data_IF_944277544827
#
_entry.id   IF_944277544827
#
_cell.length_a   1.000
_cell.length_b   1.000
_cell.length_c   1.000
_cell.angle_alpha   90.00
_cell.angle_beta   90.00
_cell.angle_gamma   90.00
#
_symmetry.space_group_name_H-M   'P 1'
#
loop_
_entity.id
_entity.type
_entity.pdbx_description
1 polymer ?
#
# COMPACT_ATOMS: atom_id res chain seq x y z
N UNK A 1 -26.94 2.57 14.96
CA UNK A 1 -25.84 3.27 15.98
C UNK A 1 -24.92 3.16 14.76
N UNK A 2 -24.35 4.11 14.31
CA UNK A 2 -23.32 4.58 13.35
C UNK A 2 -21.55 4.02 13.53
N UNK A 3 -21.75 3.03 12.96
CA UNK A 3 -20.16 2.30 13.84
C UNK A 3 -19.66 2.97 13.23
N UNK A 4 -18.55 4.10 13.40
CA UNK A 4 -18.02 4.78 12.40
C UNK A 4 -16.87 3.89 11.06
N UNK A 5 -16.68 3.89 9.94
CA UNK A 5 -16.22 3.10 8.61
C UNK A 5 -14.86 3.39 8.97
N UNK A 6 -14.11 2.30 9.42
CA UNK A 6 -12.59 2.24 9.54
C UNK A 6 -12.17 2.55 8.28
N UNK A 7 -11.47 3.02 7.14
CA UNK A 7 -10.30 3.16 6.24
C UNK A 7 -10.00 2.27 5.90
N UNK A 8 -9.34 1.86 5.12
CA UNK A 8 -8.43 0.42 4.60
C UNK A 8 -7.23 0.71 5.01
N UNK A 9 -6.49 0.78 5.54
CA UNK A 9 -4.94 0.85 5.67
C UNK A 9 -4.49 1.67 4.49
N UNK A 10 -4.53 2.70 4.73
CA UNK A 10 -4.25 4.00 3.60
C UNK A 10 -2.70 3.46 2.93
N UNK A 11 -2.50 2.80 1.68
CA UNK A 11 -1.77 3.00 0.43
C UNK A 11 -1.32 4.41 0.62
N UNK A 12 -0.07 4.41 1.31
CA UNK A 12 0.70 5.94 1.25
C UNK A 12 1.26 5.77 0.01
N UNK A 13 0.49 6.85 -1.02
CA UNK A 13 0.84 7.05 -1.92
C UNK A 13 1.72 8.61 -2.56
N UNK A 14 3.15 9.28 -2.53
CA UNK A 14 3.41 10.29 -3.15
C UNK A 14 3.49 11.05 -3.89
N UNK A 15 3.52 11.54 -4.60
CA UNK A 15 3.47 12.27 -5.88
C UNK A 15 4.82 12.86 -5.90
N UNK A 16 5.46 11.63 -6.45
CA UNK A 16 6.85 11.96 -6.96
C UNK A 16 7.39 12.75 -7.84
N UNK A 17 6.45 12.86 -8.88
CA UNK A 17 6.82 14.32 -10.05
C UNK A 17 6.70 15.54 -9.08
N UNK A 18 6.60 15.32 -7.65
CA UNK A 18 6.82 17.11 -7.15
C UNK A 18 8.41 17.05 -6.93
N UNK A 19 8.93 16.23 -6.90
CA UNK A 19 10.44 16.22 -6.77
C UNK A 19 11.47 16.43 -7.94
N UNK A 20 10.78 16.83 -9.26
CA UNK A 20 11.43 17.81 -10.14
C UNK A 20 11.59 18.71 -9.25
N UNK A 21 10.35 19.33 -8.96
CA UNK A 21 10.62 20.80 -8.23
C UNK A 21 12.11 21.16 -7.23
N UNK A 22 12.99 21.86 -7.02
CA UNK A 22 14.49 21.73 -6.93
C UNK A 22 13.75 22.23 -5.25
N UNK A 23 13.46 23.61 -5.13
CA UNK A 23 13.07 23.58 -3.59
C UNK A 23 12.37 22.22 -2.76
N UNK A 24 11.70 21.86 -3.67
CA UNK A 24 11.08 20.36 -2.96
C UNK A 24 11.40 19.55 -2.54
N UNK A 25 12.83 19.07 -3.77
CA UNK A 25 13.84 18.11 -3.49
C UNK A 25 14.82 18.65 -3.04
N UNK A 26 15.58 19.89 -2.13
CA UNK A 26 15.97 20.00 -1.07
C UNK A 26 15.31 20.07 0.04
N UNK A 27 14.25 20.65 0.50
CA UNK A 27 13.28 20.36 1.31
C UNK A 27 13.56 18.91 1.85
N UNK A 28 13.31 17.95 1.22
CA UNK A 28 13.23 16.65 1.05
C UNK A 28 14.61 16.10 1.72
N UNK A 29 15.64 16.56 0.90
CA UNK A 29 17.34 15.81 1.66
C UNK A 29 17.40 16.55 2.28
N UNK A 30 17.26 17.82 2.67
CA UNK A 30 17.55 18.27 3.97
C UNK A 30 16.98 17.36 5.33
N UNK A 31 15.67 17.72 4.96
CA UNK A 31 14.86 16.94 5.73
C UNK A 31 15.23 15.24 5.94
N UNK A 32 15.28 14.74 5.50
CA UNK A 32 15.58 13.31 5.58
C UNK A 32 17.46 13.18 5.96
N UNK A 33 18.27 13.81 5.57
CA UNK A 33 19.47 13.74 5.93
C UNK A 33 19.48 14.39 7.75
N UNK A 34 18.71 15.09 8.03
CA UNK A 34 18.35 15.34 9.43
C UNK A 34 17.90 14.30 10.14
N UNK A 35 17.06 13.52 9.43
CA UNK A 35 16.47 12.46 10.65
C UNK A 35 17.12 11.18 10.15
N UNK A 36 17.83 11.01 8.86
CA UNK A 36 19.23 9.71 9.22
C UNK A 36 20.19 10.38 10.00
N UNK A 37 21.22 11.44 10.16
CA UNK A 37 22.26 11.43 11.10
C UNK A 37 22.29 10.56 12.37
N UNK A 38 20.92 10.50 13.39
CA UNK A 38 20.44 9.92 14.86
C UNK A 38 20.90 8.58 14.19
N UNK A 39 20.42 7.96 13.50
CA UNK A 39 20.48 6.35 13.42
C UNK A 39 21.70 6.06 12.45
N UNK A 40 22.41 6.44 11.50
CA UNK A 40 23.78 6.37 11.51
C UNK A 40 24.54 6.46 13.01
N UNK A 41 24.81 7.42 13.41
CA UNK A 41 25.17 7.47 14.50
C UNK A 41 25.05 6.03 15.51
N UNK A 42 23.42 5.68 15.87
CA UNK A 42 22.93 4.69 16.62
C UNK A 42 23.92 3.06 15.98
N UNK A 43 24.04 2.89 14.35
CA UNK A 43 24.60 1.97 13.80
C UNK A 43 25.60 1.99 14.20
N UNK A 44 26.55 3.25 13.89
CA UNK A 44 27.78 2.87 14.80
C UNK A 44 28.33 2.42 15.71
N UNK A 45 27.67 2.73 16.98
CA UNK A 45 27.22 2.68 18.18
C UNK A 45 27.48 1.09 18.07
N UNK A 46 26.57 0.44 17.75
CA UNK A 46 25.75 -1.02 17.54
C UNK A 46 27.64 -1.68 16.82
N UNK A 47 27.69 -1.45 16.07
CA UNK A 47 28.60 -2.07 15.33
C UNK A 47 30.05 -2.12 16.38
N UNK A 48 30.42 -1.13 16.93
CA UNK A 48 31.45 -1.13 17.98
C UNK A 48 31.22 -1.84 19.51
N UNK A 49 29.84 -1.72 19.69
CA UNK A 49 29.20 -2.91 21.00
C UNK A 49 29.12 -4.28 20.24
N UNK A 50 28.90 -4.37 18.92
CA UNK A 50 29.07 -5.93 19.08
C UNK A 50 30.20 -6.93 18.69
N UNK A 51 31.29 -5.87 18.11
CA UNK A 51 32.76 -5.85 18.35
C UNK A 51 33.27 -6.28 19.68
N UNK A 52 32.74 -5.63 20.32
CA UNK A 52 33.41 -5.49 22.32
C UNK A 52 32.18 -6.67 22.96
N UNK A 53 31.19 -7.56 22.52
CA UNK A 53 30.77 -8.37 23.48
C UNK A 53 30.08 -9.17 22.50
N UNK A 54 30.28 -10.94 23.27
CA UNK A 54 29.72 -11.79 22.28
C UNK A 54 28.18 -11.63 22.43
N UNK A 55 27.62 -10.46 21.65
CA UNK A 55 26.18 -10.51 21.64
C UNK A 55 25.16 -11.72 20.99
N UNK A 56 24.25 -12.02 21.16
CA UNK A 56 23.22 -13.06 21.36
C UNK A 56 22.84 -12.83 20.04
N UNK A 57 21.98 -13.46 18.63
CA UNK A 57 21.73 -13.44 17.78
C UNK A 57 20.20 -12.61 17.20
N UNK A 58 19.64 -13.34 19.16
CA UNK A 58 18.15 -12.31 19.15
C UNK A 58 18.26 -11.21 19.27
N UNK A 59 19.34 -10.65 20.31
CA UNK A 59 19.50 -9.12 20.22
C UNK A 59 19.58 -8.26 19.21
N UNK A 60 21.00 -8.75 18.20
CA UNK A 60 21.10 -7.99 16.85
C UNK A 60 19.76 -8.00 15.79
N UNK A 61 19.29 -9.57 16.00
CA UNK A 61 17.96 -8.78 15.19
C UNK A 61 17.00 -7.78 15.96
N UNK A 62 16.97 -7.83 16.79
CA UNK A 62 15.69 -6.88 17.36
C UNK A 62 16.44 -5.43 17.55
N UNK A 63 17.48 -5.29 16.97
CA UNK A 63 18.34 -3.62 16.80
C UNK A 63 18.26 -3.72 15.29
N UNK A 64 18.49 -4.49 14.29
CA UNK A 64 17.92 -4.53 13.33
C UNK A 64 17.00 -3.83 12.67
N UNK A 65 15.23 -4.26 13.08
CA UNK A 65 14.02 -4.15 13.37
C UNK A 65 13.71 -2.96 13.32
N UNK A 66 14.61 -2.41 14.60
CA UNK A 66 14.58 -1.20 15.04
C UNK A 66 15.42 -0.35 14.05
N UNK A 67 16.35 -0.20 14.04
CA UNK A 67 17.18 0.56 12.67
C UNK A 67 15.83 0.88 11.34
N UNK A 68 15.40 -0.52 11.32
CA UNK A 68 14.67 -0.76 9.68
C UNK A 68 13.17 -0.05 10.21
N UNK A 69 12.63 0.29 11.32
CA UNK A 69 11.65 0.93 11.32
C UNK A 69 11.70 2.16 11.91
N UNK A 70 13.02 2.53 12.64
CA UNK A 70 13.66 3.96 12.01
C UNK A 70 13.78 5.17 11.06
N UNK A 71 14.66 3.92 10.02
CA UNK A 71 14.68 4.64 8.69
C UNK A 71 13.42 4.52 7.43
N UNK A 72 12.53 3.33 7.91
CA UNK A 72 10.93 3.62 7.33
C UNK A 72 10.14 4.73 7.97
N UNK A 73 10.64 5.12 8.92
CA UNK A 73 9.88 6.10 9.84
C UNK A 73 10.87 7.83 9.29
N UNK A 74 11.78 7.64 9.25
CA UNK A 74 12.54 9.15 8.23
C UNK A 74 12.30 9.18 7.08
N UNK A 75 12.37 8.52 6.38
CA UNK A 75 11.38 8.36 4.96
C UNK A 75 10.56 8.46 4.97
N UNK A 76 9.10 7.76 5.43
CA UNK A 76 8.08 8.48 5.40
C UNK A 76 7.93 9.72 5.70
N UNK A 77 8.19 9.83 7.13
CA UNK A 77 8.29 11.63 7.67
C UNK A 77 8.68 12.59 6.45
N UNK A 78 10.18 12.53 5.98
CA UNK A 78 10.32 13.65 5.49
C UNK A 78 9.38 13.63 3.61
N UNK A 79 9.07 12.38 3.01
CA UNK A 79 7.95 12.35 2.11
C UNK A 79 6.78 12.98 2.26
N UNK A 80 6.19 12.80 3.78
CA UNK A 80 4.79 13.44 3.85
C UNK A 80 4.96 14.74 4.37
N UNK A 81 6.48 15.38 5.02
CA UNK A 81 6.20 16.68 4.95
C UNK A 81 6.66 17.77 3.61
N UNK A 82 7.60 17.26 2.75
CA UNK A 82 8.03 18.03 1.66
C UNK A 82 7.06 17.39 0.28
N UNK A 83 6.65 16.62 0.45
CA UNK A 83 5.31 16.07 -0.70
C UNK A 83 4.20 16.61 -0.43
N UNK A 84 4.03 16.63 0.79
CA UNK A 84 2.89 16.49 1.47
C UNK A 84 1.87 14.93 1.62
N UNK A 85 1.17 14.85 2.78
CA UNK A 85 0.28 13.42 2.47
C UNK A 85 -0.45 13.30 1.25
N UNK A 86 -0.25 12.94 -0.03
CA UNK A 86 -1.30 12.64 -0.77
C UNK A 86 -2.27 11.61 -0.27
N UNK A 87 -3.73 11.92 0.08
CA UNK A 87 -4.08 11.11 0.76
C UNK A 87 -4.35 9.58 -0.69
N UNK A 88 -3.88 8.98 -0.49
CA UNK A 88 -3.63 7.81 -1.42
C UNK A 88 -4.51 7.75 -1.98
N UNK A 89 -5.37 8.16 -3.27
CA UNK A 89 -7.15 8.10 -3.55
C UNK A 89 -7.90 7.63 -2.46
N UNK A 90 -8.60 7.83 -1.49
CA UNK A 90 -9.81 7.15 -1.07
C UNK A 90 -11.09 6.67 -2.10
N UNK A 91 -10.80 6.96 -3.00
CA UNK A 91 -11.90 6.54 -4.20
C UNK A 91 -11.86 5.20 -4.85
N UNK A 92 -12.80 4.88 -4.10
CA UNK A 92 -14.08 3.60 -4.30
C UNK A 92 -13.50 2.11 -3.29
N UNK A 93 -12.80 1.83 -2.45
CA UNK A 93 -12.89 0.98 -1.50
C UNK A 93 -13.96 0.88 0.02
N UNK A 94 -14.26 2.26 0.49
CA UNK A 94 -14.91 2.68 1.48
C UNK A 94 -16.08 2.09 1.59
N UNK A 95 -16.75 2.03 0.68
CA UNK A 95 -18.50 1.24 0.64
C UNK A 95 -17.96 -0.47 0.48
N UNK A 96 -17.44 -0.99 0.51
CA UNK A 96 -17.28 -2.23 0.59
C UNK A 96 -16.17 -2.82 1.71
N UNK A 97 -15.56 -1.84 2.55
CA UNK A 97 -14.82 -2.13 3.62
C UNK A 97 -15.44 -1.78 4.72
N UNK A 98 -15.50 -2.93 5.64
CA UNK A 98 -16.37 -2.82 7.08
C UNK A 98 -15.33 -3.53 7.87
N UNK A 99 -15.64 -3.22 9.10
CA UNK A 99 -14.96 -3.04 10.22
C UNK A 99 -14.33 -4.62 10.49
N UNK A 100 -15.26 -5.74 9.85
CA UNK A 100 -15.08 -7.04 9.75
C UNK A 100 -13.66 -7.22 8.49
N UNK A 101 -13.62 -6.86 7.68
CA UNK A 101 -12.88 -6.82 6.93
C UNK A 101 -11.78 -6.14 7.17
N UNK A 102 -11.87 -4.86 7.60
CA UNK A 102 -10.35 -4.53 8.63
C UNK A 102 -9.85 -5.64 9.33
N UNK A 103 -10.66 -6.33 10.69
CA UNK A 103 -9.86 -7.11 11.76
C UNK A 103 -9.78 -8.16 11.32
N UNK A 104 -9.75 -9.06 10.04
CA UNK A 104 -9.65 -9.82 8.81
C UNK A 104 -7.85 -9.59 8.48
N UNK A 105 -7.90 -8.02 7.79
CA UNK A 105 -6.61 -7.70 7.04
C UNK A 105 -5.54 -7.56 8.37
N UNK A 106 -5.75 -7.08 9.42
CA UNK A 106 -5.49 -6.95 10.93
C UNK A 106 -4.74 -8.49 11.36
N UNK A 107 -5.22 -9.38 11.33
CA UNK A 107 -5.21 -11.02 11.50
C UNK A 107 -3.99 -11.62 10.69
N UNK A 108 -4.78 -11.24 9.19
CA UNK A 108 -3.65 -11.58 7.97
C UNK A 108 -2.25 -11.04 8.37
N UNK A 109 -2.33 -9.68 8.84
CA UNK A 109 -0.89 -8.99 9.27
C UNK A 109 0.06 -9.27 10.09
N UNK A 110 -0.81 -9.33 10.77
CA UNK A 110 -0.29 -10.38 12.66
C UNK A 110 0.45 -11.71 12.15
N UNK A 111 -0.31 -12.68 11.38
CA UNK A 111 0.02 -13.44 10.98
C UNK A 111 1.36 -13.65 9.88
N UNK A 112 1.43 -12.51 8.90
CA UNK A 112 2.49 -12.60 7.91
C UNK A 112 3.98 -11.94 9.25
N UNK A 113 3.68 -11.25 9.99
CA UNK A 113 4.83 -10.70 10.76
C UNK A 113 5.44 -11.79 11.53
N UNK A 114 4.76 -12.49 12.05
CA UNK A 114 4.78 -13.38 13.01
C UNK A 114 5.78 -14.56 12.42
N UNK A 115 5.20 -15.16 10.68
CA UNK A 115 5.92 -15.51 9.91
C UNK A 115 7.35 -15.09 9.50
N UNK A 116 7.42 -13.59 9.04
CA UNK A 116 8.16 -13.39 8.74
C UNK A 116 9.62 -13.28 9.89
N UNK A 117 9.46 -13.12 10.94
CA UNK A 117 10.03 -12.92 11.96
C UNK A 117 10.60 -14.48 12.87
N UNK A 118 9.07 -15.34 12.87
CA UNK A 118 9.89 -16.70 13.41
C UNK A 118 10.40 -17.37 12.75
N UNK A 119 11.04 -18.49 13.71
CA UNK A 119 12.30 -19.40 13.43
C UNK A 119 11.96 -20.82 13.65
N UNK A 120 12.53 -21.49 13.29
CA UNK A 120 11.84 -22.98 13.23
C UNK A 120 10.54 -23.40 13.18
N UNK A 121 10.12 -24.58 13.74
CA UNK A 121 8.77 -24.50 13.74
C UNK A 121 7.85 -23.69 13.95
N UNK A 122 7.79 -22.82 14.80
CA UNK A 122 7.51 -21.38 14.75
C UNK A 122 6.87 -21.18 13.12
N UNK A 123 7.48 -20.56 12.67
CA UNK A 123 7.59 -20.42 11.38
C UNK A 123 7.14 -20.89 10.74
N UNK A 124 6.62 -22.47 10.43
CA UNK A 124 5.75 -23.12 9.81
C UNK A 124 4.51 -23.23 10.17
N UNK A 125 4.44 -23.00 11.54
CA UNK A 125 2.65 -22.75 11.90
C UNK A 125 2.70 -21.29 12.09
N UNK A 126 3.38 -20.16 11.85
CA UNK A 126 2.83 -19.16 11.51
C UNK A 126 2.45 -18.80 9.93
N UNK A 127 3.58 -20.02 9.30
CA UNK A 127 3.29 -19.37 7.55
C UNK A 127 1.63 -19.89 7.55
N UNK A 128 1.01 -21.47 8.01
CA UNK A 128 -0.29 -21.94 7.74
C UNK A 128 -1.35 -21.01 8.08
N UNK A 129 -1.35 -20.78 9.49
CA UNK A 129 -2.05 -19.32 10.34
C UNK A 129 -1.92 -18.32 9.29
N UNK A 130 -0.68 -17.87 8.45
CA UNK A 130 -0.99 -16.88 7.60
C UNK A 130 -2.14 -17.23 6.32
N UNK A 131 -1.79 -18.63 5.95
CA UNK A 131 -2.40 -18.96 4.75
C UNK A 131 -4.13 -18.86 5.09
N UNK A 132 -4.35 -19.42 6.12
CA UNK A 132 -5.88 -19.47 6.35
C UNK A 132 -6.23 -17.81 6.47
N UNK A 133 -5.56 -17.19 7.21
CA UNK A 133 -5.93 -15.98 7.42
C UNK A 133 -6.63 -15.52 6.60
N UNK A 134 -5.54 -15.48 5.10
CA UNK A 134 -5.62 -14.82 3.76
C UNK A 134 -6.86 -15.65 3.15
N UNK A 135 -7.02 -16.87 3.67
CA UNK A 135 -8.13 -17.13 2.45
C UNK A 135 -9.67 -16.67 3.18
N UNK A 136 -9.34 -16.33 4.85
CA UNK A 136 -10.66 -16.41 5.22
C UNK A 136 -11.41 -14.63 4.53
N UNK A 137 -9.91 -13.94 4.47
CA UNK A 137 -10.36 -13.03 4.08
C UNK A 137 -10.78 -12.57 2.57
N UNK A 138 -10.02 -13.28 1.99
CA UNK A 138 -10.24 -13.23 -0.14
C UNK A 138 -12.00 -14.08 0.28
N UNK A 139 -12.50 -14.81 1.54
CA UNK A 139 -13.61 -15.83 1.35
C UNK A 139 -14.75 -13.87 1.72
N UNK A 140 -14.51 -13.36 2.65
CA UNK A 140 -14.88 -12.17 3.40
C UNK A 140 -15.39 -10.92 2.13
N UNK A 141 -14.54 -10.52 1.46
CA UNK A 141 -14.14 -9.44 0.45
C UNK A 141 -15.14 -10.42 -0.93
N UNK A 142 -15.35 -11.84 -1.31
CA UNK A 142 -16.11 -11.77 -2.20
C UNK A 142 -17.71 -11.77 -1.56
N UNK A 143 -18.13 -12.78 -0.42
CA UNK A 143 -19.41 -12.70 0.06
C UNK A 143 -19.80 -10.90 0.21
N UNK A 144 -18.96 -9.91 0.97
CA UNK A 144 -19.62 -9.10 1.03
C UNK A 144 -19.76 -8.26 -0.60
N UNK A 145 -19.12 -8.71 -1.23
CA UNK A 145 -18.71 -8.49 -2.96
C UNK A 145 -20.47 -8.91 -3.67
N UNK A 146 -20.58 -10.11 -2.97
CA UNK A 146 -22.01 -10.38 -3.64
C UNK A 146 -23.25 -10.24 -2.87
N UNK A 147 -23.03 -9.81 -1.24
CA UNK A 147 -24.25 -8.65 -0.81
C UNK A 147 -24.41 -7.79 -1.41
N UNK A 148 -22.99 -6.72 -1.54
CA UNK A 148 -23.61 -5.26 -2.36
C UNK A 148 -24.19 -5.97 -3.37
N UNK A 149 -24.14 -6.43 -4.45
CA UNK A 149 -24.72 -7.09 -5.63
C UNK A 149 -26.11 -7.55 -5.42
N UNK A 150 -26.36 -8.31 -4.47
CA UNK A 150 -27.78 -8.89 -4.20
C UNK A 150 -28.93 -7.27 -3.85
N UNK A 151 -27.83 -6.58 -2.75
CA UNK A 151 -28.44 -5.22 -2.71
C UNK A 151 -28.92 -4.45 -3.29
N UNK A 152 -28.13 -4.28 -4.78
CA UNK A 152 -28.12 -3.62 -5.53
C UNK A 152 -29.42 -4.55 -6.51
N UNK A 153 -30.18 -5.41 -7.09
CA UNK A 153 -30.36 -6.13 -7.33
C UNK A 153 -31.80 -5.92 -6.85
N UNK A 154 -32.05 -5.78 -5.65
CA UNK A 154 -33.22 -5.61 -4.91
C UNK A 154 -33.16 -4.26 -4.96
N UNK A 155 -32.42 -3.35 -4.77
CA UNK A 155 -32.56 -1.69 -5.09
C UNK A 155 -33.53 -1.29 -6.53
N UNK A 156 -32.84 -2.67 -7.52
CA UNK A 156 -33.04 -2.21 -8.99
C UNK A 156 -35.15 -2.50 -9.24
N UNK A 157 -34.82 -3.73 -8.70
CA UNK A 157 -36.65 -4.61 -8.11
C UNK A 157 -37.52 -3.01 -7.34
N UNK A 158 -37.34 -2.81 -6.66
CA UNK A 158 -38.20 -1.41 -5.53
C UNK A 158 -38.13 -0.39 -5.47
N UNK A 159 -37.81 0.36 -7.55
CA UNK A 159 -38.09 1.45 -8.56
C UNK A 159 -37.65 2.68 -7.71
N UNK A 160 -35.77 2.49 -7.35
CA UNK A 160 -35.15 3.82 -7.12
C UNK A 160 -34.02 4.05 -7.93
N UNK A 161 -35.01 3.68 -9.74
CA UNK A 161 -34.25 3.85 -10.76
C UNK A 161 -32.86 5.05 -11.32
N UNK A 162 -33.51 6.01 -10.42
CA UNK A 162 -32.23 6.98 -10.83
C UNK A 162 -30.77 7.00 -10.22
N UNK A 163 -31.22 6.43 -8.94
CA UNK A 163 -29.60 5.86 -8.41
C UNK A 163 -28.97 4.80 -8.87
N UNK A 164 -29.98 3.81 -9.25
CA UNK A 164 -29.39 2.45 -10.13
C UNK A 164 -29.10 2.59 -11.85
N UNK A 165 -29.84 3.66 -12.08
CA UNK A 165 -29.06 4.43 -13.49
C UNK A 165 -27.77 4.82 -13.76
N UNK A 166 -27.71 5.71 -12.29
CA UNK A 166 -26.27 6.30 -12.01
C UNK A 166 -24.86 5.19 -11.66
N UNK A 167 -25.68 4.45 -11.28
CA UNK A 167 -24.73 2.76 -11.00
C UNK A 167 -24.15 2.26 -11.79
N UNK A 168 -25.49 1.68 -13.12
CA UNK A 168 -24.93 0.93 -14.14
C UNK A 168 -24.04 2.07 -14.80
N UNK A 169 -24.25 3.01 -15.38
CA UNK A 169 -23.61 3.65 -15.91
C UNK A 169 -21.99 4.27 -15.44
N UNK A 170 -21.87 4.21 -14.03
CA UNK A 170 -20.24 3.65 -13.39
C UNK A 170 -19.90 2.53 -13.95
N UNK A 171 -20.56 1.52 -13.50
CA UNK A 171 -20.47 0.20 -13.78
C UNK A 171 -19.69 0.08 -15.74
N UNK A 172 -20.68 0.59 -16.29
CA UNK A 172 -20.29 1.12 -17.83
C UNK A 172 -19.15 1.68 -17.97
N UNK A 173 -18.63 2.58 -17.49
CA UNK A 173 -17.51 3.20 -17.87
C UNK A 173 -16.46 2.83 -17.12
N UNK A 174 -16.18 1.76 -15.83
CA UNK A 174 -15.37 1.62 -15.86
C UNK A 174 -15.21 0.31 -16.20
N UNK A 175 -15.95 -1.08 -16.95
CA UNK A 175 -15.83 -1.76 -17.49
C UNK A 175 -15.68 -1.46 -19.18
N UNK A 176 -16.10 -0.34 -19.69
CA UNK A 176 -15.11 -0.47 -21.23
C UNK A 176 -13.73 -0.01 -20.74
N UNK A 177 -13.46 -0.84 -21.06
CA UNK A 177 -11.68 -0.79 -21.34
C UNK A 177 -10.98 0.31 -21.67
N UNK A 178 -10.48 1.44 -21.31
CA UNK A 178 -9.68 2.51 -21.92
C UNK A 178 -9.35 2.31 -23.30
N UNK A 179 -9.39 2.55 -24.04
CA UNK A 179 -9.26 2.92 -25.73
C UNK A 179 -7.46 2.40 -25.58
N UNK A 180 -7.06 0.99 -25.49
CA UNK A 180 -5.86 1.06 -25.33
C UNK A 180 -5.26 0.95 -26.46
N UNK A 181 -4.43 2.16 -26.39
CA UNK A 181 -3.46 2.14 -27.40
C UNK A 181 -2.34 1.56 -28.13
N UNK A 182 -3.34 1.96 -29.59
CA UNK A 182 -3.50 0.45 -30.37
C UNK A 182 -2.53 1.71 -31.85
N UNK A 183 -1.35 1.04 -32.63
CA UNK A 183 -1.26 1.95 -33.50
C UNK A 183 -0.95 0.66 -34.97
N UNK A 184 -1.30 1.00 -36.07
CA UNK A 184 -1.80 0.69 -37.43
C UNK A 184 -1.02 -0.29 -37.42
N UNK A 185 0.46 -0.45 -37.30
CA UNK A 185 1.63 -1.02 -37.36
C UNK A 185 1.68 -2.35 -36.39
N UNK A 186 0.65 -2.23 -35.62
CA UNK A 186 0.87 -3.70 -34.55
C UNK A 186 1.25 -3.14 -33.39
N UNK A 187 1.60 -4.27 -32.40
CA UNK A 187 1.97 -3.94 -30.90
C UNK A 187 3.48 -3.49 -30.61
N UNK A 188 4.53 -3.77 -31.60
CA UNK A 188 6.10 -3.24 -31.49
C UNK A 188 5.79 -2.00 -32.06
N UNK A 189 5.18 -1.16 -32.99
CA UNK A 189 4.86 0.06 -33.05
C UNK A 189 4.55 0.69 -31.88
N UNK A 190 3.10 0.30 -31.16
CA UNK A 190 3.05 1.05 -30.26
C UNK A 190 3.41 0.93 -28.89
N UNK A 191 4.55 -0.09 -29.14
CA UNK A 191 5.53 -0.06 -28.17
C UNK A 191 6.39 1.01 -28.35
N UNK A 192 7.16 0.86 -29.25
CA UNK A 192 8.20 1.99 -29.90
C UNK A 192 7.60 3.10 -30.05
N UNK A 193 6.36 3.83 -30.30
CA UNK A 193 6.00 4.97 -30.47
C UNK A 193 5.92 5.09 -28.58
N UNK A 194 4.95 4.75 -27.75
CA UNK A 194 4.85 4.87 -26.54
C UNK A 194 6.21 5.14 -25.81
N UNK A 195 7.39 4.65 -26.07
CA UNK A 195 8.74 4.38 -25.58
C UNK A 195 8.86 5.81 -25.93
N UNK A 196 9.49 6.23 -27.20
CA UNK A 196 9.65 7.57 -28.01
C UNK A 196 9.02 8.73 -27.09
N UNK A 197 7.49 8.76 -26.63
CA UNK A 197 7.11 9.57 -26.45
C UNK A 197 7.16 9.62 -24.64
N UNK A 198 7.59 8.63 -24.29
CA UNK A 198 7.81 8.80 -22.69
C UNK A 198 9.19 9.19 -22.82
N UNK A 199 10.22 8.82 -23.52
CA UNK A 199 11.41 9.69 -23.80
C UNK A 199 11.20 10.90 -23.79
N UNK A 200 10.72 11.41 -24.81
CA UNK A 200 10.44 13.06 -24.96
C UNK A 200 9.87 13.68 -23.51
N UNK A 201 8.80 12.95 -23.18
CA UNK A 201 8.43 13.41 -21.53
C UNK A 201 9.12 13.33 -20.16
N UNK A 202 9.97 12.77 -20.45
CA UNK A 202 11.24 12.11 -19.59
C UNK A 202 12.27 12.60 -19.23
N UNK A 203 12.92 13.23 -20.66
CA UNK A 203 14.20 13.56 -21.08
C UNK A 203 14.25 15.53 -21.10
N UNK A 204 13.36 15.79 -20.00
CA UNK A 204 13.32 16.73 -19.37
C UNK A 204 13.52 17.28 -17.73
#
# INVERSE_FOLDING_TARGET
TNAAQQLPPPRRLWRLSKLKNEQIRDQYTDLFSTLIAPINTSMLSIINTMEATNTTATTVHQEIDKITNDFYSALYTSLDTSLGPTPGGYIRRTTLWTVELQRLWDHRELCYKKWRNGYGMNKLTWWVRHQEARAKLRRAIRSHSRGTWKDFCTSLENDDYSKTTARIKKIKQRRTILPTFSHPEGPTAAATAMASHLEKVYDG
#
